data_IF_102547647508
#
_entry.id   IF_102547647508
#
_cell.length_a   1.000
_cell.length_b   1.000
_cell.length_c   1.000
_cell.angle_alpha   90.00
_cell.angle_beta   90.00
_cell.angle_gamma   90.00
#
_symmetry.space_group_name_H-M   'P 1'
#
loop_
_entity.id
_entity.type
_entity.pdbx_description
1 polymer ?
#
# COMPACT_ATOMS: atom_id res chain seq x y z
N UNK A 1 7.15 9.93 2.07
CA UNK A 1 7.40 10.52 3.47
C UNK A 1 8.84 10.57 4.01
N UNK A 2 9.45 11.35 4.88
CA UNK A 2 11.33 11.58 5.17
C UNK A 2 11.09 10.61 6.42
N UNK A 3 12.34 9.61 6.52
CA UNK A 3 12.11 8.77 7.56
C UNK A 3 13.03 9.46 8.42
N UNK A 4 13.39 10.80 8.10
CA UNK A 4 14.42 11.59 9.39
C UNK A 4 13.00 12.64 10.20
N UNK A 5 11.81 12.30 9.52
CA UNK A 5 10.85 13.27 10.29
C UNK A 5 9.69 12.80 10.86
N UNK A 6 8.73 11.67 9.93
CA UNK A 6 8.03 10.72 10.01
C UNK A 6 8.36 9.74 11.60
N UNK A 7 8.03 9.88 12.70
CA UNK A 7 8.61 8.29 13.41
C UNK A 7 7.18 7.01 12.41
N UNK A 8 7.95 6.17 12.42
CA UNK A 8 7.22 4.78 12.04
C UNK A 8 7.81 4.88 10.62
N UNK A 9 8.59 5.58 9.44
CA UNK A 9 8.87 5.55 8.41
C UNK A 9 10.47 4.90 9.05
N UNK A 10 10.32 4.07 8.31
CA UNK A 10 12.40 3.95 8.21
C UNK A 10 12.80 3.85 7.25
N UNK A 11 12.68 4.40 6.20
CA UNK A 11 12.95 3.97 5.03
C UNK A 11 12.40 5.26 4.09
N UNK A 12 12.64 6.25 3.26
CA UNK A 12 12.50 7.43 2.52
C UNK A 12 12.53 6.94 1.38
N UNK A 13 11.05 6.63 0.20
CA UNK A 13 10.89 5.92 -0.83
C UNK A 13 10.24 7.42 -1.77
N UNK A 14 9.90 7.01 -2.75
CA UNK A 14 9.06 8.51 -3.82
C UNK A 14 9.21 7.50 -5.46
N UNK A 15 10.30 6.99 -5.97
CA UNK A 15 10.43 6.61 -7.09
C UNK A 15 9.97 5.16 -7.11
N UNK A 16 8.92 5.17 -7.77
CA UNK A 16 8.11 4.35 -7.99
C UNK A 16 8.65 2.95 -8.15
N UNK A 17 7.96 1.70 -7.42
CA UNK A 17 8.27 0.30 -7.35
C UNK A 17 10.04 0.10 -6.85
N UNK A 18 10.63 1.04 -6.37
CA UNK A 18 11.72 1.05 -5.25
C UNK A 18 11.57 0.27 -4.12
N UNK A 19 10.70 1.19 -3.74
CA UNK A 19 10.47 0.98 -2.15
C UNK A 19 10.38 -0.99 -2.38
N UNK A 20 9.64 -1.62 -2.50
CA UNK A 20 9.39 -2.75 -2.41
C UNK A 20 10.71 -3.62 -2.36
N UNK A 21 11.58 -3.28 -3.39
CA UNK A 21 12.80 -4.05 -3.44
C UNK A 21 13.56 -3.94 -2.13
N UNK A 22 13.93 -2.60 -1.54
CA UNK A 22 14.72 -2.41 -0.45
C UNK A 22 13.50 -3.02 1.11
N UNK A 23 11.81 -2.46 0.55
CA UNK A 23 11.35 -3.99 1.52
C UNK A 23 11.94 -5.38 1.59
N UNK A 24 11.74 -6.09 0.77
CA UNK A 24 12.57 -7.44 0.34
C UNK A 24 13.88 -7.39 1.32
N UNK A 25 14.81 -6.83 1.28
CA UNK A 25 15.98 -6.79 1.19
C UNK A 25 16.03 -6.80 3.09
N UNK A 26 15.05 -6.23 3.45
CA UNK A 26 15.47 -5.57 4.85
C UNK A 26 14.95 -6.90 5.53
N UNK A 27 13.48 -7.41 4.65
CA UNK A 27 12.90 -9.24 5.33
C UNK A 27 13.90 -10.01 5.72
N UNK A 28 14.77 -10.20 4.59
CA UNK A 28 15.46 -11.04 3.73
C UNK A 28 16.96 -11.21 5.21
N UNK A 29 16.99 -9.68 5.59
CA UNK A 29 18.15 -9.56 6.09
C UNK A 29 18.16 -9.58 7.88
N UNK A 30 16.41 -9.55 8.53
CA UNK A 30 15.87 -10.06 9.48
C UNK A 30 16.02 -11.64 9.70
N UNK A 31 15.68 -12.37 8.58
CA UNK A 31 16.02 -13.73 8.37
C UNK A 31 17.61 -14.27 8.80
N UNK A 32 18.47 -14.05 7.99
CA UNK A 32 19.97 -13.80 8.23
C UNK A 32 20.11 -13.54 9.48
N UNK A 33 20.02 -12.36 10.28
CA UNK A 33 20.20 -12.06 11.54
C UNK A 33 19.76 -12.78 12.92
N UNK A 34 18.62 -13.41 12.29
CA UNK A 34 17.72 -14.16 13.23
C UNK A 34 16.68 -13.20 14.30
N UNK A 35 16.66 -12.01 13.65
CA UNK A 35 16.22 -10.82 13.88
C UNK A 35 14.31 -11.46 13.81
N UNK A 36 14.00 -10.48 14.65
CA UNK A 36 11.96 -10.90 15.08
C UNK A 36 11.71 -9.84 14.51
N UNK A 37 11.68 -8.71 13.48
CA UNK A 37 11.04 -7.82 13.23
C UNK A 37 10.16 -8.09 11.70
N UNK A 38 9.35 -7.15 11.35
CA UNK A 38 8.36 -7.54 9.82
C UNK A 38 8.75 -6.15 9.07
N UNK A 39 8.31 -6.09 8.04
CA UNK A 39 9.11 -4.96 7.42
C UNK A 39 7.36 -4.91 6.48
N UNK A 40 6.91 -3.69 6.61
CA UNK A 40 6.07 -3.55 5.61
C UNK A 40 6.30 -2.30 4.97
N UNK A 41 5.46 -2.40 3.62
CA UNK A 41 5.47 -1.75 2.37
C UNK A 41 4.33 -1.47 1.84
N UNK A 42 3.86 0.13 2.05
CA UNK A 42 3.16 0.58 1.19
C UNK A 42 2.89 1.01 -0.46
N UNK A 43 1.85 0.42 -1.61
CA UNK A 43 1.82 0.67 -2.58
C UNK A 43 0.92 1.10 -3.14
N UNK A 44 1.26 2.18 -4.10
CA UNK A 44 -0.35 2.59 -5.04
C UNK A 44 -0.82 1.51 -6.10
N UNK A 45 -1.59 1.44 -6.45
CA UNK A 45 -2.13 0.70 -7.23
C UNK A 45 -1.77 1.16 -8.82
N UNK A 46 -1.14 2.14 -9.20
CA UNK A 46 -0.75 3.13 -10.00
C UNK A 46 0.76 2.29 -10.19
N UNK A 47 1.76 2.20 -8.83
CA UNK A 47 2.60 1.87 -8.40
C UNK A 47 2.96 0.22 -9.11
N UNK A 48 1.87 -0.39 -8.86
CA UNK A 48 2.34 -1.99 -9.36
C UNK A 48 2.39 -2.33 -10.26
N UNK A 49 2.10 -1.10 -11.48
CA UNK A 49 2.50 -1.27 -12.66
C UNK A 49 3.93 -1.30 -13.31
N UNK A 50 4.98 -0.88 -12.33
CA UNK A 50 6.16 -1.00 -12.17
C UNK A 50 6.66 -2.76 -12.54
N UNK A 51 7.63 -2.99 -13.12
CA UNK A 51 7.62 -4.60 -13.16
C UNK A 51 9.00 -4.72 -12.46
N UNK A 52 9.40 -4.12 -11.61
CA UNK A 52 10.27 -4.12 -10.38
C UNK A 52 9.55 -4.82 -9.20
N UNK A 53 8.16 -4.31 -9.28
CA UNK A 53 7.30 -4.97 -8.07
C UNK A 53 7.35 -6.45 -8.30
N UNK A 54 6.70 -6.47 -9.58
CA UNK A 54 6.79 -8.03 -9.69
C UNK A 54 8.39 -9.12 -9.44
N UNK A 55 9.35 -8.32 -9.71
CA UNK A 55 10.24 -9.03 -9.77
C UNK A 55 10.50 -8.92 -8.18
N UNK A 56 10.36 -8.34 -7.40
CA UNK A 56 10.59 -8.08 -6.08
C UNK A 56 9.65 -9.34 -5.15
N UNK A 57 8.12 -8.82 -5.83
CA UNK A 57 7.30 -10.18 -5.66
C UNK A 57 8.05 -11.83 -5.81
N UNK A 58 8.18 -11.49 -6.63
CA UNK A 58 8.77 -13.05 -7.61
C UNK A 58 9.83 -13.68 -6.71
N UNK A 59 10.70 -13.00 -6.03
CA UNK A 59 12.11 -13.32 -4.95
C UNK A 59 11.23 -13.71 -3.57
N UNK A 60 10.70 -12.57 -3.32
CA UNK A 60 9.80 -12.97 -1.41
C UNK A 60 8.52 -13.72 -1.59
N UNK A 61 8.01 -14.13 -2.21
CA UNK A 61 7.55 -15.72 -2.61
C UNK A 61 8.20 -16.85 -2.38
N UNK A 62 9.35 -16.50 -3.44
CA UNK A 62 10.66 -17.91 -3.71
C UNK A 62 11.35 -17.69 -2.40
N UNK A 63 11.88 -16.67 -1.64
CA UNK A 63 12.57 -16.94 -0.27
C UNK A 63 11.60 -17.11 0.73
N UNK A 64 9.97 -17.14 1.11
CA UNK A 64 9.05 -17.17 1.58
C UNK A 64 9.56 -16.58 2.96
N UNK A 65 9.12 -15.14 2.76
CA UNK A 65 9.26 -14.25 3.25
C UNK A 65 8.79 -13.73 4.13
N UNK A 66 7.94 -14.11 5.22
CA UNK A 66 6.65 -14.47 5.78
C UNK A 66 6.52 -13.34 7.16
N UNK A 67 7.73 -12.49 6.85
CA UNK A 67 8.35 -11.76 7.98
C UNK A 67 7.95 -9.96 7.10
N UNK A 68 7.16 -10.27 5.75
CA UNK A 68 7.07 -9.01 4.67
C UNK A 68 5.91 -9.20 4.42
N UNK A 69 5.61 -7.57 4.67
CA UNK A 69 3.95 -7.43 4.40
C UNK A 69 3.68 -6.72 3.02
N UNK A 70 3.14 -6.79 2.21
CA UNK A 70 2.54 -5.86 0.94
C UNK A 70 1.62 -5.18 1.25
N UNK A 71 1.30 -4.12 0.90
CA UNK A 71 -0.08 -3.10 1.17
C UNK A 71 -0.46 -2.28 0.05
N UNK A 72 -1.36 -3.04 -0.94
CA UNK A 72 -1.49 -1.99 -1.76
C UNK A 72 -2.67 -1.06 -1.55
N UNK A 73 -2.78 -0.27 -1.62
CA UNK A 73 -4.08 1.17 -1.68
C UNK A 73 -4.56 1.27 -3.10
N UNK A 74 -5.44 0.17 -3.34
CA UNK A 74 -6.30 0.28 -4.19
C UNK A 74 -7.60 0.90 -4.60
N UNK A 75 -6.79 2.16 -5.19
CA UNK A 75 -7.81 3.27 -4.81
C UNK A 75 -8.79 3.74 -6.62
N UNK A 76 -8.26 2.87 -7.59
CA UNK A 76 -8.72 2.93 -9.08
C UNK A 76 -8.25 4.05 -9.73
N UNK A 77 -7.42 5.16 -9.16
CA UNK A 77 -6.78 6.04 -9.76
C UNK A 77 -5.41 6.62 -9.39
N UNK A 78 -4.77 6.34 -10.77
CA UNK A 78 -3.73 7.08 -10.78
C UNK A 78 -3.41 8.87 -11.82
N UNK A 79 -1.90 9.35 -11.72
CA UNK A 79 -1.95 10.61 -12.17
C UNK A 79 -2.45 10.92 -13.39
N UNK A 80 -2.67 9.93 -14.24
CA UNK A 80 -3.23 9.92 -15.69
C UNK A 80 -4.63 9.63 -16.05
N UNK A 81 -5.58 9.65 -14.86
CA UNK A 81 -6.94 9.16 -15.18
C UNK A 81 -7.28 7.63 -14.54
N UNK A 82 -8.09 6.79 -14.65
CA UNK A 82 -8.68 5.60 -14.12
C UNK A 82 -7.76 4.77 -14.27
N UNK A 83 -6.80 4.09 -13.81
CA UNK A 83 -6.07 2.51 -13.67
C UNK A 83 -6.36 1.92 -14.73
N UNK A 84 -7.90 1.65 -14.97
CA UNK A 84 -8.16 0.68 -15.97
C UNK A 84 -8.10 0.91 -17.69
N UNK A 85 -7.98 2.45 -17.52
CA UNK A 85 -7.70 2.92 -18.68
C UNK A 85 -6.45 3.52 -19.25
N UNK A 86 -5.71 3.25 -18.11
CA UNK A 86 -4.39 3.29 -18.41
C UNK A 86 -3.37 2.24 -18.69
N UNK A 87 -3.64 1.61 -17.96
CA UNK A 87 -2.73 0.29 -17.91
C UNK A 87 -3.91 -0.29 -16.20
N UNK A 88 -4.17 -1.14 -16.52
CA UNK A 88 -4.83 -2.17 -16.19
C UNK A 88 -4.27 -3.32 -14.86
N UNK A 89 -4.03 -2.86 -13.46
CA UNK A 89 -2.87 -4.16 -13.46
C UNK A 89 -3.82 -5.19 -12.45
N UNK A 90 -5.27 -5.18 -12.73
CA UNK A 90 -5.92 -6.18 -12.66
C UNK A 90 -5.74 -7.38 -13.12
N UNK A 91 -6.13 -8.50 -12.88
CA UNK A 91 -6.55 -8.85 -11.08
C UNK A 91 -4.99 -8.81 -10.09
N UNK A 92 -5.49 -7.87 -9.00
CA UNK A 92 -4.48 -7.33 -8.55
C UNK A 92 -3.66 -9.08 -7.56
N UNK A 93 -4.79 -9.44 -6.78
CA UNK A 93 -4.57 -10.36 -6.04
C UNK A 93 -4.47 -11.39 -5.88
N UNK A 94 -4.76 -12.16 -7.51
CA UNK A 94 -4.18 -13.30 -8.39
C UNK A 94 -3.21 -13.41 -8.78
N UNK A 95 -2.56 -12.04 -8.73
CA UNK A 95 -1.04 -11.93 -9.46
C UNK A 95 0.08 -11.84 -8.42
N UNK A 96 -0.49 -11.56 -7.15
CA UNK A 96 0.55 -11.74 -5.60
C UNK A 96 0.25 -13.36 -5.51
N UNK A 97 -0.42 -14.03 -5.37
CA UNK A 97 -1.05 -15.34 -5.09
C UNK A 97 -0.08 -16.65 -6.24
N UNK A 98 0.22 -15.82 -7.61
CA UNK A 98 0.94 -16.64 -8.55
C UNK A 98 2.33 -16.65 -8.08
N UNK A 99 2.68 -15.67 -7.58
CA UNK A 99 4.13 -15.74 -6.70
C UNK A 99 4.31 -16.20 -5.19
N UNK A 100 3.20 -17.04 -5.05
CA UNK A 100 2.85 -17.81 -3.48
C UNK A 100 3.00 -16.87 -2.56
N UNK A 101 2.06 -15.39 -2.17
CA UNK A 101 1.99 -14.45 -1.53
C UNK A 101 0.43 -15.46 -0.82
N UNK A 102 0.32 -14.94 0.60
CA UNK A 102 -0.70 -14.92 0.97
C UNK A 102 -1.76 -13.79 1.03
N UNK A 103 -3.32 -14.11 0.08
CA UNK A 103 -3.53 -12.59 0.02
C UNK A 103 -4.38 -12.22 0.64
N UNK A 104 -4.82 -11.25 0.84
CA UNK A 104 -6.28 -10.29 2.16
C UNK A 104 -6.58 -9.37 1.19
N UNK A 105 -8.14 -9.40 1.05
CA UNK A 105 -8.66 -8.07 0.29
C UNK A 105 -9.32 -7.65 1.24
N UNK A 106 -9.46 -6.83 1.42
CA UNK A 106 -10.45 -5.73 2.41
C UNK A 106 -10.28 -4.16 2.18
N UNK A 107 -12.28 -4.03 2.49
CA UNK A 107 -12.11 -2.41 2.46
C UNK A 107 -11.38 -1.67 3.70
N UNK A 108 -10.40 -0.70 2.77
CA UNK A 108 -9.17 0.22 3.37
C UNK A 108 -9.51 1.29 3.91
N UNK A 109 -11.29 1.20 4.36
CA UNK A 109 -11.81 2.37 5.33
C UNK A 109 -12.44 1.94 6.71
N UNK A 110 -11.98 -0.16 6.75
CA UNK A 110 -12.97 -0.22 7.73
C UNK A 110 -12.01 -0.72 8.71
N UNK A 111 -11.35 -0.38 10.09
CA UNK A 111 -10.33 -0.26 10.75
C UNK A 111 -10.31 -1.63 11.44
N UNK A 112 -11.42 -2.70 11.36
CA UNK A 112 -11.93 -3.60 11.73
C UNK A 112 -11.02 -4.54 11.03
N UNK A 113 -11.67 -4.45 9.23
CA UNK A 113 -10.83 -5.43 8.64
C UNK A 113 -9.43 -5.06 8.19
N UNK A 114 -9.16 -4.47 8.50
CA UNK A 114 -7.56 -3.33 8.62
C UNK A 114 -6.85 -4.28 9.59
N UNK A 115 -7.11 -4.43 10.75
CA UNK A 115 -6.64 -4.94 12.01
C UNK A 115 -6.64 -6.43 12.01
N UNK A 116 -7.60 -7.03 11.46
CA UNK A 116 -7.75 -8.12 11.37
C UNK A 116 -7.15 -8.92 10.47
N UNK A 117 -6.46 -8.22 9.00
CA UNK A 117 -6.01 -8.18 8.09
C UNK A 117 -4.36 -7.81 8.12
N UNK A 118 -4.15 -7.21 9.62
CA UNK A 118 -2.48 -7.52 10.06
C UNK A 118 -2.68 -8.38 11.19
N UNK A 119 -3.25 -8.87 11.71
CA UNK A 119 -3.33 -10.51 12.30
C UNK A 119 -3.41 -11.42 11.58
N UNK A 120 -3.91 -11.53 10.65
CA UNK A 120 -3.86 -12.64 9.52
C UNK A 120 -2.63 -12.93 9.02
N UNK A 121 -1.67 -11.21 8.81
CA UNK A 121 0.02 -11.57 8.28
C UNK A 121 0.90 -12.05 9.29
N UNK A 122 0.69 -11.52 10.39
CA UNK A 122 1.30 -11.89 11.49
C UNK A 122 1.29 -13.52 11.66
N UNK A 123 -0.13 -14.26 11.31
CA UNK A 123 -0.05 -15.46 11.92
C UNK A 123 0.50 -16.25 10.54
N UNK A 124 0.46 -15.89 9.10
CA UNK A 124 0.84 -16.55 8.50
C UNK A 124 2.40 -17.04 8.62
N UNK A 125 2.65 -18.27 8.23
CA UNK A 125 3.53 -18.64 7.80
C UNK A 125 4.71 -19.15 6.85
N UNK A 126 5.87 -19.32 6.27
CA UNK A 126 6.21 -19.75 5.18
C UNK A 126 6.05 -18.51 3.60
N UNK A 127 4.62 -17.59 3.89
CA UNK A 127 4.55 -16.98 3.02
C UNK A 127 4.44 -15.53 2.99
N UNK A 128 4.64 -14.46 1.95
CA UNK A 128 4.88 -13.48 2.37
C UNK A 128 3.21 -12.71 2.43
N UNK A 129 2.71 -11.83 2.76
CA UNK A 129 1.61 -11.27 3.12
C UNK A 129 1.17 -10.16 2.08
N UNK A 130 0.13 -10.46 1.15
CA UNK A 130 -0.38 -8.93 0.04
C UNK A 130 -1.59 -8.43 0.76
N UNK A 131 -1.69 -7.13 1.30
CA UNK A 131 -2.87 -6.99 1.39
C UNK A 131 -3.57 -5.61 0.73
N UNK A 132 -4.55 -6.38 0.06
CA UNK A 132 -5.26 -5.45 -1.33
C UNK A 132 -6.22 -4.51 -0.47
N UNK A 133 -5.85 -3.28 -0.68
CA UNK A 133 -6.74 -2.12 0.13
C UNK A 133 -7.53 -1.77 -0.65
N UNK A 134 -9.49 -1.87 -1.00
CA UNK A 134 -9.67 -1.07 -1.58
C UNK A 134 -10.19 0.16 -0.79
N UNK A 135 -9.84 0.98 -2.03
CA UNK A 135 -10.02 2.66 -1.00
C UNK A 135 -10.85 3.28 -1.94
N UNK A 136 -10.74 4.62 -1.34
CA UNK A 136 -11.54 6.10 -2.14
C UNK A 136 -10.58 7.14 -2.01
N UNK A 137 -9.92 7.25 -3.17
CA UNK A 137 -9.06 8.84 -3.06
C UNK A 137 -9.73 10.07 -2.51
N UNK A 138 -8.94 10.40 -1.78
CA UNK A 138 -10.02 11.56 -1.09
C UNK A 138 -11.23 11.81 0.00
N UNK A 139 -10.80 10.19 0.44
CA UNK A 139 -12.24 9.84 1.08
C UNK A 139 -12.08 10.42 2.58
N UNK A 140 -13.71 11.23 2.52
CA UNK A 140 -13.84 12.23 3.67
C UNK A 140 -14.30 13.54 3.17
N UNK A 141 -13.70 13.80 1.95
CA UNK A 141 -13.77 15.49 1.93
C UNK A 141 -14.24 15.44 -0.28
N UNK A 142 -14.91 15.68 0.58
CA UNK A 142 -16.55 15.89 -0.84
C UNK A 142 -16.13 16.30 -2.19
N UNK A 143 -14.80 17.00 -2.53
CA UNK A 143 -14.57 17.81 -3.44
C UNK A 143 -12.91 17.17 -4.24
N UNK A 144 -12.81 16.13 -3.02
CA UNK A 144 -11.28 15.54 -3.35
C UNK A 144 -11.60 13.96 -3.91
N UNK A 145 -13.37 13.37 -3.58
CA UNK A 145 -13.30 11.90 -3.45
C UNK A 145 -13.57 11.60 -4.99
N UNK A 146 -12.49 10.51 -5.23
CA UNK A 146 -12.46 10.09 -6.32
C UNK A 146 -11.82 11.12 -7.80
N UNK A 147 -11.45 12.22 -7.56
CA UNK A 147 -10.75 12.91 -7.98
C UNK A 147 -9.35 12.99 -8.41
N UNK A 148 -8.88 12.56 -9.77
CA UNK A 148 -7.51 12.30 -10.32
C UNK A 148 -6.98 14.22 -9.94
N UNK A 149 -7.32 15.04 -9.87
CA UNK A 149 -6.64 16.65 -9.87
C UNK A 149 -6.02 17.01 -8.60
N UNK A 150 -6.61 16.01 -7.75
CA UNK A 150 -6.12 15.73 -6.25
C UNK A 150 -4.56 15.26 -5.90
N UNK A 151 -4.02 14.33 -7.14
CA UNK A 151 -3.01 13.67 -6.74
C UNK A 151 -1.73 14.59 -6.84
N UNK A 152 -1.33 15.83 -7.52
CA UNK A 152 -0.37 16.23 -7.28
C UNK A 152 -0.64 18.00 -6.92
N UNK A 153 -1.65 18.10 -6.37
CA UNK A 153 -2.51 19.17 -5.67
C UNK A 153 -2.32 19.40 -4.50
N UNK A 154 -2.12 20.74 -3.46
CA UNK A 154 -2.20 21.24 -2.44
C UNK A 154 -3.55 22.30 -2.63
N UNK A 155 -4.87 21.58 -1.62
CA UNK A 155 -6.24 23.02 -1.38
C UNK A 155 -5.29 24.32 -1.14
N UNK A 156 -5.95 25.29 -1.69
CA UNK A 156 -6.40 26.07 -1.07
C UNK A 156 -6.69 26.63 0.62
N UNK A 157 -6.49 27.71 1.05
CA UNK A 157 -6.85 28.57 2.42
C UNK A 157 -8.48 27.76 2.62
N UNK A 158 -9.04 28.07 1.54
CA UNK A 158 -10.58 28.15 1.42
C UNK A 158 -11.18 26.64 1.45
N UNK A 159 -10.41 26.45 0.63
CA UNK A 159 -10.51 24.27 0.27
C UNK A 159 -10.11 23.66 1.50
N UNK A 160 -9.07 24.06 2.46
CA UNK A 160 -8.54 23.75 3.65
C UNK A 160 -9.48 23.78 4.90
N UNK A 161 -9.83 24.83 4.67
CA UNK A 161 -10.99 24.92 5.76
C UNK A 161 -12.48 24.15 5.93
N UNK A 162 -12.73 24.12 4.62
CA UNK A 162 -13.76 23.09 4.06
C UNK A 162 -13.62 21.62 4.39
N UNK A 163 -12.18 21.40 3.92
CA UNK A 163 -12.03 19.80 4.10
C UNK A 163 -12.11 19.44 5.40
N UNK A 164 -11.76 20.23 6.83
CA UNK A 164 -11.35 19.96 7.75
C UNK A 164 -12.54 20.11 8.49
N UNK A 165 -13.47 21.07 8.12
CA UNK A 165 -15.19 21.29 8.57
C UNK A 165 -16.16 20.02 8.12
N UNK A 166 -15.39 19.24 6.70
CA UNK A 166 -16.36 17.98 6.13
C UNK A 166 -15.63 16.43 7.34
N UNK A 167 -14.43 16.73 7.34
CA UNK A 167 -13.70 15.67 8.47
C UNK A 167 -13.98 15.62 9.49
N UNK A 168 -14.37 17.07 10.49
CA UNK A 168 -14.83 17.11 11.91
C UNK A 168 -16.45 15.82 11.85
N UNK A 169 -17.17 16.17 10.62
CA UNK A 169 -18.58 15.65 10.62
C UNK A 169 -18.57 14.06 10.64
N UNK A 170 -17.29 13.87 10.23
CA UNK A 170 -17.27 11.90 9.61
C UNK A 170 -16.43 11.46 11.03
N UNK A 171 -16.36 11.70 11.94
CA UNK A 171 -16.08 11.60 13.48
C UNK A 171 -16.66 11.54 14.62
N UNK A 172 -17.99 12.51 14.49
CA UNK A 172 -19.67 11.92 15.16
C UNK A 172 -20.01 10.29 14.60
#
# INVERSE_FOLDING_TARGET
PDMKKIPGVDMSSGSLGQGISAAVGMALAAKLQNKDYRTYTLLGDGEIQEGQVWEAAMFAGSRKLDNLVVIVDNNGLQIDGNIEDVNSPYPIGAKFEAFNFNVVEIDGHDFDQIADAFKQAKECKGKPTAIIMKTIKGKGVSFMENQVSWHGSAPNDEQCKQALEELEKVGE
#
